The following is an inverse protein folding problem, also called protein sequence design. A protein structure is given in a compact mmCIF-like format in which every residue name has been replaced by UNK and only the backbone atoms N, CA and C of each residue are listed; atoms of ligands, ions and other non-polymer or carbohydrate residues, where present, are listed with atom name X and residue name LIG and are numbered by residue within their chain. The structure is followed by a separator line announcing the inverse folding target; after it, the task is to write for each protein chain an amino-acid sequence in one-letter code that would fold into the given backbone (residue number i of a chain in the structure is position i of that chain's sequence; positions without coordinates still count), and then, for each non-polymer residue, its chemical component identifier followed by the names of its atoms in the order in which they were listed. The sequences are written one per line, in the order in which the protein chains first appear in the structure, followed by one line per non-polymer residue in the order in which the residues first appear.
data_IF_676169965703
#
_entry.id   IF_676169965703
#
_cell.length_a   1.000
_cell.length_b   1.000
_cell.length_c   1.000
_cell.angle_alpha   90.00
_cell.angle_beta   90.00
_cell.angle_gamma   90.00
#
_symmetry.space_group_name_H-M   'P 1'
#
loop_
_entity.id
_entity.type
_entity.pdbx_description
1 polymer ?
#
# COMPACT_ATOMS: atom_id res chain seq x y z
N UNK A 1 -13.68 9.59 -16.97
CA UNK A 1 -14.25 8.24 -16.88
C UNK A 1 -14.03 7.01 -15.73
N UNK A 2 -12.89 6.85 -15.65
CA UNK A 2 -12.05 5.69 -14.95
C UNK A 2 -12.33 6.01 -12.96
N UNK A 3 -12.33 7.45 -12.47
CA UNK A 3 -12.18 7.67 -11.68
C UNK A 3 -13.64 8.12 -11.02
N UNK A 4 -14.94 8.28 -11.63
CA UNK A 4 -15.74 8.39 -11.55
C UNK A 4 -16.37 6.93 -11.21
N UNK A 5 -16.29 6.08 -12.30
CA UNK A 5 -16.49 4.50 -12.28
C UNK A 5 -15.72 4.07 -10.65
N UNK A 6 -14.54 4.49 -10.65
CA UNK A 6 -13.88 3.29 -9.05
C UNK A 6 -14.79 4.49 -8.20
N UNK A 7 -15.21 5.48 -7.84
CA UNK A 7 -15.64 6.48 -6.66
C UNK A 7 -16.97 5.64 -6.44
N UNK A 8 -17.43 5.39 -7.85
CA UNK A 8 -19.52 4.91 -7.73
C UNK A 8 -18.87 3.66 -7.06
N UNK A 9 -18.43 2.23 -7.51
CA UNK A 9 -17.91 1.60 -6.67
C UNK A 9 -17.55 1.31 -5.89
N UNK A 10 -16.59 2.31 -5.06
CA UNK A 10 -16.23 2.33 -3.84
C UNK A 10 -17.41 2.64 -2.83
N UNK A 11 -18.13 3.56 -3.31
CA UNK A 11 -19.45 4.36 -2.43
C UNK A 11 -20.40 3.58 -2.36
N UNK A 12 -20.64 2.60 -3.63
CA UNK A 12 -21.26 1.45 -3.03
C UNK A 12 -20.74 0.14 -2.01
N UNK A 13 -19.74 0.19 -2.56
CA UNK A 13 -18.87 -0.87 -1.28
C UNK A 13 -18.94 -1.00 0.05
N UNK A 14 -18.61 0.81 0.30
CA UNK A 14 -18.80 1.44 1.67
C UNK A 14 -20.24 0.70 2.27
N UNK A 15 -21.19 1.13 1.67
CA UNK A 15 -22.37 0.96 2.12
C UNK A 15 -22.71 -0.71 2.50
N UNK A 16 -22.18 -1.62 1.83
CA UNK A 16 -22.29 -3.18 2.10
C UNK A 16 -21.28 -3.66 3.29
N UNK A 17 -20.79 -2.57 4.65
CA UNK A 17 -19.49 -2.36 5.13
C UNK A 17 -18.48 -3.43 5.00
N UNK A 18 -17.78 -3.23 3.43
CA UNK A 18 -16.48 -3.48 3.14
C UNK A 18 -15.45 -2.63 3.46
N UNK A 19 -13.99 -2.87 3.80
CA UNK A 19 -13.17 -2.24 3.53
C UNK A 19 -13.07 -1.42 2.57
N UNK A 20 -12.74 -0.10 2.38
CA UNK A 20 -12.18 0.55 1.03
C UNK A 20 -11.59 0.64 0.12
N UNK A 21 -10.24 -0.15 0.94
CA UNK A 21 -8.83 -0.28 0.41
C UNK A 21 -8.94 -1.73 -0.69
N UNK A 22 -10.13 -2.84 -0.16
CA UNK A 22 -9.65 -3.70 -1.53
C UNK A 22 -10.86 -3.32 -2.60
N UNK A 23 -11.85 -3.01 -2.12
CA UNK A 23 -12.96 -2.27 -3.13
C UNK A 23 -11.77 -1.19 -4.45
N UNK A 24 -11.25 -0.34 -4.09
CA UNK A 24 -10.60 0.21 -5.10
C UNK A 24 -9.23 -0.22 -6.00
N UNK A 25 -8.91 -1.46 -5.65
CA UNK A 25 -8.10 -2.80 -5.82
C UNK A 25 -9.03 -3.48 -6.66
N UNK A 26 -9.81 -3.63 -6.61
CA UNK A 26 -11.27 -4.43 -7.71
C UNK A 26 -11.51 -3.75 -8.35
N UNK A 27 -11.69 -2.11 -8.54
CA UNK A 27 -12.16 -1.41 -9.57
C UNK A 27 -11.08 -0.67 -10.30
N UNK A 28 -9.98 -0.77 -10.05
CA UNK A 28 -8.80 -1.31 -10.97
C UNK A 28 -8.62 -2.30 -11.47
N UNK A 29 -8.46 -3.74 -11.26
CA UNK A 29 -8.73 -4.43 -11.67
C UNK A 29 -9.79 -4.52 -12.34
N UNK A 30 -10.77 -4.52 -12.26
CA UNK A 30 -12.33 -4.44 -13.42
C UNK A 30 -11.70 -3.37 -14.13
N UNK A 31 -11.85 -2.21 -13.93
CA UNK A 31 -10.74 -0.75 -14.83
C UNK A 31 -9.95 -0.62 -15.74
N UNK A 32 -9.39 -1.79 -15.53
CA UNK A 32 -7.24 -2.40 -16.25
C UNK A 32 -7.89 -2.38 -17.21
N UNK A 33 -6.85 -2.48 -18.32
CA UNK A 33 -6.64 -3.16 -20.02
C UNK A 33 -6.74 -4.52 -19.61
N UNK A 34 -6.83 -5.40 -18.50
CA UNK A 34 -5.88 -6.89 -18.90
C UNK A 34 -7.43 -7.50 -18.90
N UNK A 35 -8.55 -6.50 -18.32
CA UNK A 35 -9.94 -6.95 -18.08
C UNK A 35 -10.85 -7.06 -18.97
N UNK A 36 -11.56 -8.20 -19.72
CA UNK A 36 -12.43 -8.09 -20.55
C UNK A 36 -13.76 -7.01 -20.20
N UNK A 37 -13.95 -6.27 -20.74
CA UNK A 37 -14.86 -5.45 -20.76
C UNK A 37 -14.73 -3.60 -20.57
N UNK A 38 -15.35 -2.60 -20.25
CA UNK A 38 -14.67 -1.40 -20.79
C UNK A 38 -13.47 -0.89 -19.87
N UNK A 39 -12.46 -0.97 -20.70
CA UNK A 39 -11.31 -0.26 -20.42
C UNK A 39 -11.70 1.21 -20.58
N UNK A 40 -11.15 1.95 -19.15
CA UNK A 40 -11.40 3.44 -18.98
C UNK A 40 -9.89 3.47 -18.73
N UNK A 41 -9.04 2.29 -18.39
CA UNK A 41 -7.71 2.88 -18.37
C UNK A 41 -6.75 2.08 -19.04
N UNK A 42 -6.44 2.92 -20.43
CA UNK A 42 -5.55 1.93 -21.95
C UNK A 42 -4.22 2.24 -21.10
N UNK A 43 -3.27 3.10 -20.33
CA UNK A 43 -2.24 3.02 -20.01
C UNK A 43 -2.16 3.35 -18.63
N UNK A 44 -1.23 2.12 -18.23
CA UNK A 44 -0.93 2.27 -16.72
C UNK A 44 -0.34 3.83 -16.27
N UNK A 45 0.85 3.95 -17.32
CA UNK A 45 1.77 5.23 -16.73
C UNK A 45 1.01 6.61 -16.49
N UNK A 46 -0.53 6.39 -17.29
CA UNK A 46 -1.45 7.40 -16.70
C UNK A 46 -1.88 7.70 -15.13
N UNK A 47 -1.95 6.61 -14.66
CA UNK A 47 -2.22 6.87 -13.23
C UNK A 47 -0.98 6.92 -12.22
N UNK A 48 0.50 6.63 -12.84
CA UNK A 48 1.84 6.46 -12.12
C UNK A 48 2.36 7.99 -11.42
N UNK A 49 2.36 8.86 -12.33
CA UNK A 49 2.72 10.23 -11.20
C UNK A 49 1.42 10.64 -10.03
N UNK A 50 0.09 10.09 -10.65
CA UNK A 50 -1.00 10.79 -9.82
C UNK A 50 -0.79 9.68 -8.58
N UNK A 51 -0.31 8.07 -8.69
CA UNK A 51 0.18 7.47 -7.53
C UNK A 51 1.00 8.07 -6.58
N UNK A 52 2.15 8.46 -7.31
CA UNK A 52 3.80 8.81 -6.97
C UNK A 52 2.90 10.16 -5.94
N UNK A 53 2.35 11.21 -6.75
CA UNK A 53 1.94 12.39 -5.87
C UNK A 53 1.12 12.00 -4.67
N UNK A 54 -0.20 11.27 -4.39
CA UNK A 54 -0.46 10.86 -3.61
C UNK A 54 -0.06 10.02 -2.29
N UNK A 55 1.12 9.21 -2.78
CA UNK A 55 2.15 8.59 -1.81
C UNK A 55 3.03 9.77 -1.46
N UNK A 56 3.35 10.28 -1.84
CA UNK A 56 4.72 11.51 -1.34
C UNK A 56 3.20 12.78 -0.67
N UNK A 57 2.31 13.20 -1.10
CA UNK A 57 1.41 14.06 0.11
C UNK A 57 1.01 13.05 1.49
N UNK A 58 1.03 11.86 1.36
CA UNK A 58 0.73 10.39 2.33
C UNK A 58 1.76 10.64 3.15
N UNK A 59 3.04 10.51 2.96
CA UNK A 59 3.64 10.13 3.93
C UNK A 59 4.63 11.83 4.31
N UNK A 60 3.85 12.81 3.41
CA UNK A 60 4.24 14.37 3.99
C UNK A 60 2.88 14.55 5.50
N UNK A 61 1.99 13.69 5.14
CA UNK A 61 0.91 14.41 6.16
C UNK A 61 1.03 13.69 7.30
N UNK A 62 1.76 12.17 7.21
CA UNK A 62 2.00 11.71 8.04
C UNK A 62 3.50 12.53 8.80
N UNK A 63 4.13 12.85 8.21
CA UNK A 63 5.35 13.41 8.93
C UNK A 63 4.65 14.47 9.65
N UNK A 64 3.56 15.37 8.96
CA UNK A 64 2.75 16.55 10.25
C UNK A 64 2.72 16.09 11.28
N UNK A 65 1.41 14.60 11.23
CA UNK A 65 1.29 14.19 12.09
C UNK A 65 2.22 13.79 13.53
N UNK A 66 3.32 13.56 12.99
CA UNK A 66 4.51 13.34 14.18
C UNK A 66 4.44 14.35 14.94
N UNK A 67 4.19 14.36 16.21
CA UNK A 67 4.81 15.11 17.43
C UNK A 67 6.27 15.05 17.47
N UNK A 68 7.15 15.94 17.51
CA UNK A 68 8.51 16.28 17.45
C UNK A 68 9.07 15.86 19.22
N UNK A 69 7.54 16.05 19.70
CA UNK A 69 8.46 15.67 21.63
C UNK A 69 8.06 14.76 21.84
N UNK A 70 7.19 13.79 21.25
CA UNK A 70 7.08 12.37 21.66
C UNK A 70 8.36 11.73 21.22
N UNK A 71 9.23 12.18 20.21
CA UNK A 71 10.44 11.44 20.07
C UNK A 71 11.20 11.83 20.99
N UNK A 72 11.19 12.74 21.41
CA UNK A 72 11.73 13.41 22.59
C UNK A 72 12.01 12.39 23.75
N UNK A 73 10.89 12.70 24.25
CA UNK A 73 10.57 12.22 25.50
C UNK A 73 10.53 10.57 25.63
N UNK A 74 9.94 9.93 24.46
CA UNK A 74 9.78 8.43 24.48
C UNK A 74 10.72 7.59 23.09
N UNK A 75 11.60 8.53 22.29
CA UNK A 75 12.29 8.26 20.96
C UNK A 75 12.74 7.05 21.14
N UNK A 76 13.80 6.68 22.19
CA UNK A 76 14.73 5.65 22.38
C UNK A 76 13.63 4.38 23.23
N UNK A 77 12.83 4.43 23.42
CA UNK A 77 11.54 3.37 23.44
C UNK A 77 10.98 3.23 21.85
N UNK A 78 10.42 3.79 20.96
CA UNK A 78 10.16 3.92 19.89
C UNK A 78 10.86 3.74 19.06
N UNK A 79 12.19 4.01 19.25
CA UNK A 79 13.23 3.56 18.08
C UNK A 79 13.52 1.71 18.18
N UNK A 80 13.38 1.49 19.78
CA UNK A 80 13.76 0.27 19.74
C UNK A 80 12.63 -0.69 19.65
N UNK A 81 11.04 -0.70 19.92
CA UNK A 81 9.95 -1.02 19.48
C UNK A 81 10.13 -1.10 18.08
N UNK A 82 10.23 -0.28 17.08
CA UNK A 82 10.23 0.00 15.58
C UNK A 82 11.09 -0.66 15.19
N UNK A 83 12.43 -0.84 15.73
CA UNK A 83 13.50 -1.75 15.22
C UNK A 83 13.70 -2.85 15.15
N UNK A 84 12.62 -3.40 16.85
CA UNK A 84 12.51 -5.02 17.00
C UNK A 84 11.20 -5.36 15.73
N UNK A 85 10.17 -4.68 15.35
CA UNK A 85 8.89 -4.31 14.44
C UNK A 85 9.95 -5.06 13.39
N UNK A 86 10.65 -3.91 12.94
CA UNK A 86 11.20 -4.15 11.24
C UNK A 86 12.04 -5.30 11.18
N UNK A 87 12.75 -5.65 12.41
CA UNK A 87 13.53 -6.85 11.79
C UNK A 87 12.98 -8.12 12.09
N UNK A 88 11.67 -7.90 12.80
CA UNK A 88 10.94 -9.34 12.99
C UNK A 88 9.93 -9.58 11.66
N UNK A 89 9.87 -8.18 11.15
CA UNK A 89 8.73 -8.22 9.87
C UNK A 89 10.06 -8.80 8.77
N UNK A 90 10.64 -7.99 8.56
CA UNK A 90 11.61 -8.58 7.50
C UNK A 90 12.38 -9.32 7.83
N UNK A 91 12.61 -10.25 8.82
CA UNK A 91 12.89 -11.53 8.80
C UNK A 91 12.21 -12.75 8.47
N UNK A 92 10.73 -12.33 8.71
CA UNK A 92 9.77 -13.27 8.91
C UNK A 92 9.85 -13.53 6.75
N UNK A 93 9.62 -11.88 6.73
CA UNK A 93 9.41 -12.13 5.17
C UNK A 93 10.32 -12.85 4.19
N UNK A 94 11.56 -12.55 4.42
CA UNK A 94 12.85 -13.42 4.04
C UNK A 94 12.57 -15.40 4.54
N UNK A 95 12.69 -15.29 5.80
CA UNK A 95 12.18 -16.43 6.77
C UNK A 95 11.45 -17.15 5.69
N UNK A 96 10.33 -16.73 5.32
CA UNK A 96 8.61 -17.57 4.50
C UNK A 96 9.26 -17.48 3.03
N UNK A 97 10.05 -16.56 2.38
CA UNK A 97 10.08 -16.10 1.29
C UNK A 97 11.10 -18.02 0.74
N UNK A 98 12.22 -17.84 1.55
CA UNK A 98 13.20 -18.83 1.51
C UNK A 98 12.52 -19.94 1.81
N UNK A 99 11.90 -20.46 3.35
CA UNK A 99 10.67 -21.58 3.29
C UNK A 99 10.20 -22.38 2.07
N UNK A 100 9.41 -20.89 1.56
CA UNK A 100 8.55 -21.56 -0.25
C UNK A 100 9.51 -21.94 -1.12
N UNK A 101 11.07 -21.79 -1.04
CA UNK A 101 11.85 -22.16 -2.16
C UNK A 101 12.26 -20.97 -3.07
N UNK A 102 11.33 -19.36 -2.74
CA UNK A 102 11.80 -18.71 -3.54
C UNK A 102 13.00 -17.89 -3.76
N UNK A 103 13.64 -17.31 -5.05
CA UNK A 103 14.42 -16.91 -5.00
C UNK A 103 15.24 -15.46 -3.72
N UNK A 104 16.15 -15.08 -3.96
CA UNK A 104 16.52 -14.45 -2.70
C UNK A 104 16.04 -13.05 -3.60
N UNK A 105 15.63 -12.57 -4.68
CA UNK A 105 14.91 -11.20 -4.60
C UNK A 105 13.48 -11.50 -4.17
N UNK A 106 13.07 -12.54 -4.60
CA UNK A 106 11.21 -12.41 -4.32
C UNK A 106 11.30 -12.77 -2.89
N UNK A 107 11.99 -13.31 -1.92
CA UNK A 107 12.12 -13.01 -0.59
C UNK A 107 12.61 -11.45 -0.06
N UNK A 108 13.33 -11.21 -1.23
CA UNK A 108 13.51 -9.51 -0.58
C UNK A 108 12.50 -8.60 -0.92
N UNK A 109 11.83 -9.28 -2.11
CA UNK A 109 10.27 -8.33 -2.09
C UNK A 109 9.55 -8.03 -1.42
N UNK A 110 9.03 -9.63 -1.10
CA UNK A 110 8.54 -9.86 0.58
C UNK A 110 8.47 -9.27 1.79
N UNK A 111 10.25 -9.42 2.06
CA UNK A 111 10.69 -8.85 2.74
C UNK A 111 10.52 -7.35 3.33
N UNK A 112 10.21 -6.91 2.07
CA UNK A 112 10.10 -5.14 1.94
C UNK A 112 8.93 -4.89 2.10
N UNK A 113 7.43 -5.63 1.93
CA UNK A 113 5.98 -5.12 1.67
C UNK A 113 5.96 -5.48 3.21
N UNK A 114 6.15 -6.54 4.21
CA UNK A 114 5.56 -6.90 5.75
C UNK A 114 6.74 -5.91 6.38
#
# INVERSE_FOLDING_TARGET
GAFLAAAVLARLGGRIGLPTIPLFILAGILLGPHTPGYTLLSNPHDLEMLSALGLVLLLFYLGLEFHMDDLKTGGRKMAIAGGTYLVLNVGAGLGFGFALGWGTSEALVLAGVL
#
